data_IF_390536484745
#
_entry.id   IF_390536484745
#
_cell.length_a   1.000
_cell.length_b   1.000
_cell.length_c   1.000
_cell.angle_alpha   90.00
_cell.angle_beta   90.00
_cell.angle_gamma   90.00
#
_symmetry.space_group_name_H-M   'P 1'
#
loop_
_entity.id
_entity.type
_entity.pdbx_description
1 polymer ?
#
# COMPACT_ATOMS: atom_id res chain seq x y z
N UNK A 1 -30.64 14.88 2.76
CA UNK A 1 -29.54 14.36 2.43
C UNK A 1 -28.07 15.10 3.50
N UNK A 2 -27.61 14.72 3.96
CA UNK A 2 -26.04 15.48 4.31
C UNK A 2 -25.33 15.64 3.26
N UNK A 3 -24.94 17.55 3.06
CA UNK A 3 -24.25 17.77 2.23
C UNK A 3 -22.52 17.94 2.80
N UNK A 4 -21.62 17.54 2.48
CA UNK A 4 -20.74 17.46 2.79
C UNK A 4 -19.50 18.38 2.03
N UNK A 5 -18.23 18.85 2.53
CA UNK A 5 -17.45 19.63 1.81
C UNK A 5 -15.77 19.55 2.40
N UNK A 6 -15.06 19.09 1.71
CA UNK A 6 -13.54 19.09 2.26
C UNK A 6 -12.66 19.89 1.12
N UNK A 7 -12.60 21.16 2.27
CA UNK A 7 -11.54 22.38 1.38
C UNK A 7 -10.09 21.82 1.68
N UNK A 8 -9.29 22.26 0.62
CA UNK A 8 -7.44 21.67 0.40
C UNK A 8 -7.31 22.56 0.33
N UNK A 9 -6.20 22.97 1.75
CA UNK A 9 -5.33 24.83 1.48
C UNK A 9 -4.00 23.91 0.90
N UNK A 10 -3.38 24.80 -0.49
CA UNK A 10 -2.04 23.92 -1.11
C UNK A 10 -1.69 25.45 -1.61
N UNK A 11 -0.45 25.08 -2.45
CA UNK A 11 -0.04 26.27 -3.28
C UNK A 11 0.55 26.00 -4.60
N UNK A 12 0.96 26.66 -5.45
CA UNK A 12 1.01 25.81 -6.65
C UNK A 12 2.75 25.96 -6.73
N UNK A 13 2.97 24.72 -6.73
CA UNK A 13 4.80 23.93 -6.79
C UNK A 13 5.90 24.76 -7.60
N UNK A 14 6.12 25.77 -7.60
CA UNK A 14 7.08 26.60 -8.13
C UNK A 14 8.48 26.48 -7.72
N UNK A 15 9.65 26.33 -8.29
CA UNK A 15 10.95 26.54 -7.61
C UNK A 15 11.11 27.30 -7.09
N UNK A 16 11.42 27.48 -5.64
CA UNK A 16 12.32 28.70 -4.95
C UNK A 16 10.80 29.22 -4.41
N UNK A 17 9.72 28.61 -4.27
CA UNK A 17 8.67 29.31 -3.68
C UNK A 17 8.03 28.27 -2.60
N UNK A 18 8.00 27.07 -2.99
CA UNK A 18 7.23 26.12 -2.39
C UNK A 18 8.47 25.13 -1.46
N UNK A 19 7.76 25.06 -0.54
CA UNK A 19 8.63 24.31 0.49
C UNK A 19 10.35 24.78 0.67
N UNK A 20 10.53 26.29 0.90
CA UNK A 20 11.46 26.58 1.21
C UNK A 20 12.32 26.49 1.89
N UNK A 21 12.12 25.92 3.08
CA UNK A 21 12.74 25.14 3.75
C UNK A 21 13.42 23.43 4.22
N UNK A 22 12.86 23.40 2.68
CA UNK A 22 13.23 22.04 2.43
C UNK A 22 14.52 21.93 1.42
N UNK A 23 14.50 23.82 1.00
CA UNK A 23 15.80 23.64 -0.43
C UNK A 23 17.46 23.30 0.03
N UNK A 24 17.42 23.48 0.92
CA UNK A 24 18.91 23.55 1.16
C UNK A 24 19.65 21.54 0.97
N UNK A 25 18.03 20.92 1.54
CA UNK A 25 18.12 19.21 0.96
C UNK A 25 18.15 18.87 -0.26
N UNK A 26 16.96 19.64 -0.93
CA UNK A 26 16.84 18.86 -1.89
C UNK A 26 16.68 19.70 -3.00
N UNK A 27 17.31 20.96 -3.31
CA UNK A 27 17.32 22.23 -3.59
C UNK A 27 15.77 22.68 -4.72
N UNK A 28 15.90 23.57 -4.85
CA UNK A 28 14.76 24.13 -5.74
C UNK A 28 13.54 23.72 -6.66
N UNK A 29 14.12 22.67 -6.80
CA UNK A 29 13.12 21.55 -7.96
C UNK A 29 12.73 20.86 -7.29
N UNK A 30 13.80 20.07 -6.27
CA UNK A 30 13.43 19.35 -5.46
C UNK A 30 12.04 19.10 -4.37
N UNK A 31 12.48 20.48 -4.09
CA UNK A 31 11.54 21.45 -3.04
C UNK A 31 10.37 21.36 -3.50
N UNK A 32 9.66 21.80 -4.91
CA UNK A 32 8.80 22.06 -5.77
C UNK A 32 8.16 20.92 -6.02
N UNK A 33 9.22 19.67 -6.64
CA UNK A 33 8.41 17.98 -7.43
C UNK A 33 8.22 17.68 -5.90
N UNK A 34 8.79 18.04 -4.62
CA UNK A 34 8.18 17.36 -3.47
C UNK A 34 6.78 18.10 -3.14
N UNK A 35 6.47 19.65 -3.34
CA UNK A 35 5.38 19.84 -2.84
C UNK A 35 4.05 19.52 -3.96
N UNK A 36 4.52 19.33 -5.01
CA UNK A 36 3.86 19.07 -6.30
C UNK A 36 3.37 17.16 -6.25
N UNK A 37 3.99 16.68 -5.48
CA UNK A 37 3.61 15.19 -5.24
C UNK A 37 2.53 14.58 -3.86
N UNK A 38 2.77 15.66 -3.01
CA UNK A 38 2.02 15.89 -1.85
C UNK A 38 0.80 16.12 -2.09
N UNK A 39 0.64 17.32 -2.77
CA UNK A 39 -0.44 17.81 -3.34
C UNK A 39 -1.16 16.60 -3.83
N UNK A 40 -0.72 16.11 -4.91
CA UNK A 40 -1.32 15.10 -6.05
C UNK A 40 -1.92 13.83 -4.78
N UNK A 41 -0.97 13.58 -3.95
CA UNK A 41 -0.98 12.23 -3.21
C UNK A 41 -2.79 12.98 -2.04
N UNK A 42 -2.94 13.91 -1.64
CA UNK A 42 -3.76 14.30 -1.01
C UNK A 42 -5.29 14.59 -1.92
N UNK A 43 -5.00 14.76 -3.11
CA UNK A 43 -6.34 15.11 -3.72
C UNK A 43 -6.47 13.44 -4.30
N UNK A 44 -5.56 12.46 -4.63
CA UNK A 44 -6.10 11.19 -4.69
C UNK A 44 -6.59 10.74 -3.46
N UNK A 45 -6.09 10.98 -2.26
CA UNK A 45 -7.34 10.62 -1.16
C UNK A 45 -8.32 11.01 -0.86
N UNK A 46 -8.86 12.67 -1.45
CA UNK A 46 -9.91 13.06 -1.67
C UNK A 46 -10.92 12.52 -2.36
N UNK A 47 -10.61 12.45 -3.73
CA UNK A 47 -10.95 11.46 -4.90
C UNK A 47 -12.27 10.44 -3.98
N UNK A 48 -10.82 9.46 -3.38
CA UNK A 48 -10.94 8.12 -2.86
C UNK A 48 -12.33 8.36 -2.10
N UNK A 49 -12.23 9.76 -1.17
CA UNK A 49 -13.18 9.77 0.18
C UNK A 49 -14.58 10.15 -0.63
N UNK A 50 -14.71 10.95 -1.56
CA UNK A 50 -15.44 11.49 -2.58
C UNK A 50 -16.54 10.15 -3.65
N UNK A 51 -15.78 9.23 -3.97
CA UNK A 51 -16.51 7.80 -3.99
C UNK A 51 -17.23 7.00 -3.20
N UNK A 52 -17.09 7.06 -1.54
CA UNK A 52 -17.89 6.72 -0.71
C UNK A 52 -18.40 7.58 0.26
N UNK A 53 -18.34 8.84 0.15
CA UNK A 53 -19.10 10.11 0.46
C UNK A 53 -19.88 10.70 -0.37
N UNK A 54 -20.85 11.18 -0.20
CA UNK A 54 -21.48 12.83 -1.24
C UNK A 54 -20.61 13.92 -0.36
N UNK A 55 -19.75 13.98 -0.72
CA UNK A 55 -18.56 14.77 -0.20
C UNK A 55 -18.18 15.67 -1.55
N UNK A 56 -18.04 17.25 -1.38
CA UNK A 56 -17.65 17.59 -2.71
C UNK A 56 -16.18 18.42 -1.86
N UNK A 57 -15.13 18.53 -3.15
CA UNK A 57 -14.28 19.00 -2.82
C UNK A 57 -13.49 20.13 -3.59
N UNK A 58 -13.04 21.68 -2.44
CA UNK A 58 -12.61 22.30 -3.03
C UNK A 58 -10.82 22.37 -3.16
N UNK A 59 -10.21 23.15 -3.65
CA UNK A 59 -9.09 23.25 -3.66
C UNK A 59 -8.82 24.62 -3.30
N UNK A 60 -8.39 25.39 -2.48
CA UNK A 60 -7.86 26.97 -1.82
C UNK A 60 -6.53 26.48 -2.00
N UNK A 61 -6.30 27.65 -2.84
CA UNK A 61 -4.94 27.92 -3.55
C UNK A 61 -4.30 29.42 -3.54
N UNK A 62 -3.09 29.35 -2.88
CA UNK A 62 -2.78 30.36 -2.57
C UNK A 62 -2.48 31.68 -3.37
N UNK A 63 -3.32 32.72 -4.04
CA UNK A 63 -3.30 33.85 -5.00
C UNK A 63 -2.33 34.07 -5.92
N UNK A 64 -0.96 34.17 -5.04
CA UNK A 64 0.26 34.45 -5.50
C UNK A 64 1.19 33.75 -6.04
N UNK A 65 0.44 32.08 -6.17
CA UNK A 65 1.42 31.25 -6.52
C UNK A 65 0.47 30.19 -8.29
N UNK A 66 -0.59 30.80 -8.72
CA UNK A 66 -0.70 30.64 -10.09
C UNK A 66 -2.43 30.99 -9.73
N UNK A 67 -2.76 30.99 -10.48
CA UNK A 67 -4.03 31.40 -11.25
C UNK A 67 -5.24 29.63 -11.46
N UNK A 68 -6.41 30.20 -11.47
CA UNK A 68 -7.28 29.02 -11.57
C UNK A 68 -7.12 27.71 -12.47
N UNK A 69 -7.03 28.80 -13.94
CA UNK A 69 -6.19 28.00 -15.35
C UNK A 69 -4.92 26.95 -14.99
N UNK A 70 -3.75 27.46 -14.21
CA UNK A 70 -2.88 26.48 -14.00
C UNK A 70 -3.07 25.39 -13.21
N UNK A 71 -4.15 25.57 -12.17
CA UNK A 71 -4.40 24.68 -11.31
C UNK A 71 -5.26 23.64 -11.83
N UNK A 72 -6.03 23.90 -12.70
CA UNK A 72 -6.75 22.83 -13.67
C UNK A 72 -6.22 22.04 -14.65
N UNK A 73 -4.92 22.93 -14.97
CA UNK A 73 -3.66 22.07 -16.06
C UNK A 73 -3.35 20.91 -15.34
N UNK A 74 -3.12 21.19 -13.77
CA UNK A 74 -2.28 20.22 -13.31
C UNK A 74 -3.18 18.96 -12.47
N UNK A 75 -4.02 19.62 -11.67
CA UNK A 75 -4.66 18.76 -11.01
C UNK A 75 -6.32 18.65 -11.57
N UNK A 76 -6.51 18.77 -12.83
CA UNK A 76 -8.03 18.27 -13.76
C UNK A 76 -8.94 19.02 -13.47
N UNK A 77 -10.05 18.83 -14.07
CA UNK A 77 -10.94 19.96 -14.38
C UNK A 77 -12.41 19.51 -13.58
N UNK A 78 -12.14 18.17 -12.85
CA UNK A 78 -13.15 17.40 -11.62
C UNK A 78 -13.97 18.50 -10.64
N UNK A 79 -12.72 19.20 -10.28
CA UNK A 79 -12.47 20.05 -8.70
C UNK A 79 -13.06 21.30 -8.99
N UNK A 80 -13.67 21.74 -7.60
CA UNK A 80 -13.59 23.50 -7.50
C UNK A 80 -11.94 24.14 -7.11
N UNK A 81 -12.01 25.16 -7.96
CA UNK A 81 -10.98 26.04 -7.56
C UNK A 81 -11.40 27.05 -6.85
N UNK A 82 -10.54 27.79 -5.97
CA UNK A 82 -11.25 29.33 -5.46
C UNK A 82 -9.79 29.67 -4.89
N UNK A 83 -9.95 30.69 -4.82
CA UNK A 83 -8.12 31.30 -4.28
C UNK A 83 -8.03 31.85 -2.82
N UNK A 84 -7.43 31.59 -1.80
CA UNK A 84 -7.60 31.80 -0.58
C UNK A 84 -7.12 33.55 -0.91
N UNK A 85 -7.63 33.70 0.71
CA UNK A 85 -8.27 35.39 0.81
C UNK A 85 -6.76 35.34 1.33
N UNK A 86 -6.37 36.70 1.08
CA UNK A 86 -5.34 37.89 1.46
C UNK A 86 -5.14 38.34 2.77
N UNK A 87 -4.28 37.69 3.71
CA UNK A 87 -4.33 38.26 5.14
C UNK A 87 -3.76 36.74 5.74
N UNK A 88 -3.68 36.59 7.31
CA UNK A 88 -3.08 35.21 7.89
C UNK A 88 -3.77 34.06 7.74
N UNK A 89 -3.25 32.94 8.36
CA UNK A 89 -4.06 31.58 8.38
C UNK A 89 -5.04 31.49 8.57
N UNK A 90 -5.62 32.71 9.87
CA UNK A 90 -7.16 32.51 10.18
C UNK A 90 -8.24 33.29 9.63
N UNK A 91 -7.46 34.32 8.76
CA UNK A 91 -8.61 34.77 7.51
C UNK A 91 -8.90 34.17 6.69
N UNK A 92 -7.93 33.77 5.91
CA UNK A 92 -7.83 32.45 4.77
C UNK A 92 -9.52 30.93 5.76
N UNK A 93 -8.88 30.96 6.90
CA UNK A 93 -9.83 29.83 6.69
C UNK A 93 -10.97 30.21 7.55
N UNK A 94 -11.20 31.32 7.97
CA UNK A 94 -12.38 31.93 7.90
C UNK A 94 -13.39 32.21 6.52
N UNK A 95 -12.84 32.40 5.76
CA UNK A 95 -13.36 32.75 4.76
C UNK A 95 -14.02 32.02 3.63
N UNK A 96 -12.82 31.17 3.81
CA UNK A 96 -13.32 29.37 3.19
C UNK A 96 -14.39 28.65 3.52
N UNK A 97 -14.14 29.04 5.19
CA UNK A 97 -15.21 27.72 5.87
C UNK A 97 -16.63 28.55 5.79
N UNK A 98 -16.60 29.93 5.96
CA UNK A 98 -17.99 30.65 5.85
C UNK A 98 -19.10 30.47 4.56
N UNK A 99 -17.64 30.66 3.19
CA UNK A 99 -18.36 30.18 1.85
C UNK A 99 -18.75 28.71 1.36
N UNK A 100 -18.07 27.39 2.78
CA UNK A 100 -18.18 26.36 2.10
C UNK A 100 -20.12 26.21 3.11
N UNK A 101 -20.19 26.83 4.11
CA UNK A 101 -21.52 26.49 4.79
C UNK A 101 -22.75 27.33 3.63
N UNK A 102 -22.17 28.22 2.75
CA UNK A 102 -23.50 28.48 2.67
C UNK A 102 -23.89 26.93 1.38
N UNK A 103 -23.31 26.21 0.96
CA UNK A 103 -23.58 25.13 0.48
C UNK A 103 -23.39 23.23 0.42
N UNK A 104 -22.71 23.38 2.24
CA UNK A 104 -22.82 22.27 3.19
C UNK A 104 -23.11 22.63 4.00
N UNK A 105 -23.52 21.44 5.02
CA UNK A 105 -24.24 21.06 6.30
C UNK A 105 -22.93 20.59 7.17
N UNK A 106 -21.34 20.25 6.69
CA UNK A 106 -20.81 19.88 7.55
C UNK A 106 -19.11 20.71 6.50
N UNK A 107 -18.30 20.51 7.09
CA UNK A 107 -16.88 21.76 6.49
C UNK A 107 -16.23 20.91 7.27
N UNK A 108 -14.91 19.76 6.20
CA UNK A 108 -13.47 19.75 6.63
C UNK A 108 -12.68 20.20 5.85
N UNK A 109 -11.57 20.89 6.66
CA UNK A 109 -10.40 21.89 6.17
C UNK A 109 -9.18 21.33 6.54
N UNK A 110 -8.24 20.59 5.58
CA UNK A 110 -6.57 19.93 5.83
C UNK A 110 -6.01 20.71 5.00
N UNK A 111 -4.58 20.70 5.21
CA UNK A 111 -3.44 21.26 4.83
C UNK A 111 -2.66 19.77 3.68
N UNK A 112 -2.12 20.37 2.77
CA UNK A 112 -1.10 19.44 1.83
C UNK A 112 0.02 18.62 2.04
N UNK A 113 0.48 19.13 3.57
CA UNK A 113 1.85 19.20 4.33
C UNK A 113 1.78 17.90 5.10
N UNK A 114 0.54 16.99 5.36
CA UNK A 114 0.31 16.40 5.92
C UNK A 114 0.15 15.03 5.55
N UNK A 115 1.28 14.26 4.55
CA UNK A 115 0.97 12.92 3.31
C UNK A 115 0.09 12.00 3.95
N UNK A 116 0.67 11.43 5.25
CA UNK A 116 -0.24 10.54 6.41
C UNK A 116 -1.97 11.08 6.41
N UNK A 117 -2.45 12.16 5.57
CA UNK A 117 -3.79 12.31 5.56
C UNK A 117 -4.29 11.11 4.75
N UNK A 118 -5.38 9.89 5.22
CA UNK A 118 -5.94 9.15 4.24
C UNK A 118 -7.03 9.38 4.30
N UNK A 119 -8.09 8.57 3.12
CA UNK A 119 -9.22 8.18 2.70
C UNK A 119 -9.67 7.94 3.41
N UNK A 120 -9.88 7.13 4.81
CA UNK A 120 -10.16 6.59 5.78
C UNK A 120 -9.93 7.22 7.02
N UNK A 121 -8.73 8.12 7.37
CA UNK A 121 -8.56 9.04 8.37
C UNK A 121 -10.02 10.22 8.44
N UNK A 122 -10.27 10.98 6.46
CA UNK A 122 -10.89 11.77 6.05
C UNK A 122 -12.68 11.59 6.60
N UNK A 123 -12.89 10.09 6.38
CA UNK A 123 -13.81 9.52 6.23
C UNK A 123 -14.57 9.32 7.86
N UNK A 124 -13.55 8.77 8.50
CA UNK A 124 -13.49 9.35 10.42
C UNK A 124 -13.94 10.50 10.57
N UNK A 125 -13.09 11.81 10.03
CA UNK A 125 -12.86 12.99 10.67
C UNK A 125 -14.95 13.32 10.34
N UNK A 126 -15.14 12.85 8.90
CA UNK A 126 -16.79 13.16 8.98
C UNK A 126 -17.51 12.50 9.47
N UNK A 127 -17.76 11.34 10.07
CA UNK A 127 -18.31 10.87 10.97
C UNK A 127 -18.11 11.12 12.59
N UNK A 128 -17.00 12.00 12.87
CA UNK A 128 -16.97 12.55 14.03
C UNK A 128 -17.77 13.45 14.59
N UNK A 129 -17.95 14.03 13.45
CA UNK A 129 -19.52 15.15 13.30
C UNK A 129 -20.43 14.55 13.23
N UNK A 130 -21.21 13.66 12.93
CA UNK A 130 -22.18 13.32 13.41
C UNK A 130 -22.48 13.23 14.70
N UNK A 131 -21.93 13.41 15.95
CA UNK A 131 -21.44 13.42 17.34
C UNK A 131 -20.71 14.28 18.18
N UNK A 132 -20.24 15.03 17.74
CA UNK A 132 -19.52 16.08 17.92
C UNK A 132 -19.77 17.59 17.04
N UNK A 133 -19.72 18.71 17.11
CA UNK A 133 -19.59 19.87 16.22
C UNK A 133 -18.26 20.60 15.92
N UNK A 134 -17.45 19.73 16.66
CA UNK A 134 -16.14 20.23 16.01
C UNK A 134 -15.08 18.68 15.55
N UNK A 135 -14.01 18.45 14.59
CA UNK A 135 -13.67 17.42 14.18
C UNK A 135 -11.86 17.88 14.29
N UNK A 136 -10.75 17.87 15.40
CA UNK A 136 -9.90 17.97 14.54
C UNK A 136 -8.20 16.93 15.32
N UNK A 137 -7.48 17.46 14.25
CA UNK A 137 -5.93 16.06 13.98
C UNK A 137 -4.96 17.53 14.11
N UNK A 138 -4.37 16.85 15.27
CA UNK A 138 -3.08 17.56 15.40
C UNK A 138 -1.97 17.03 14.92
N UNK A 139 -0.75 18.15 14.36
CA UNK A 139 -0.29 18.27 14.11
C UNK A 139 1.36 18.37 14.70
N UNK A 140 1.77 17.72 14.33
CA UNK A 140 3.50 17.43 15.61
C UNK A 140 4.12 18.40 15.49
N UNK A 141 3.92 19.82 14.82
CA UNK A 141 4.67 21.06 15.15
C UNK A 141 3.70 22.29 16.20
N UNK A 142 2.55 21.67 17.23
CA UNK A 142 1.78 22.16 17.25
C UNK A 142 0.61 22.56 16.71
N UNK A 143 0.34 22.66 15.40
CA UNK A 143 -0.70 23.06 14.93
C UNK A 143 -1.51 22.09 14.40
N UNK A 144 -2.82 22.05 13.25
CA UNK A 144 -3.64 20.96 13.06
C UNK A 144 -3.44 20.86 11.55
N UNK A 145 -3.04 19.86 11.19
CA UNK A 145 -3.49 19.61 9.64
C UNK A 145 -4.72 19.55 9.48
N UNK A 146 -5.79 19.54 10.49
CA UNK A 146 -7.36 18.86 9.71
C UNK A 146 -8.22 19.78 10.70
N UNK A 147 -9.52 20.59 10.61
CA UNK A 147 -10.12 21.01 11.05
C UNK A 147 -11.45 20.95 10.44
N UNK A 148 -12.44 20.23 11.39
CA UNK A 148 -13.88 19.82 10.73
C UNK A 148 -14.85 20.85 11.49
N UNK A 149 -15.68 21.08 11.07
CA UNK A 149 -17.13 22.05 11.42
C UNK A 149 -18.74 21.31 11.01
N UNK A 150 -19.74 21.57 11.99
CA UNK A 150 -20.79 21.04 11.65
C UNK A 150 -21.83 22.73 11.32
N UNK A 151 -21.16 23.78 12.34
CA UNK A 151 -21.67 24.68 12.04
C UNK A 151 -20.40 25.94 11.94
N UNK A 152 -20.83 27.03 10.68
CA UNK A 152 -19.44 28.09 11.25
C UNK A 152 -19.62 28.95 12.50
N UNK A 153 -18.61 29.25 12.96
CA UNK A 153 -17.95 29.29 14.29
C UNK A 153 -16.96 30.49 14.33
N UNK A 154 -17.60 31.12 13.66
CA UNK A 154 -16.12 32.47 13.58
C UNK A 154 -15.30 32.99 14.69
N UNK A 155 -15.73 32.80 16.16
CA UNK A 155 -14.49 33.39 17.40
C UNK A 155 -13.74 31.78 17.46
N UNK A 156 -13.79 30.78 16.41
CA UNK A 156 -12.99 30.07 17.23
C UNK A 156 -11.71 30.81 16.40
N UNK A 157 -11.08 31.35 15.67
CA UNK A 157 -10.57 31.96 14.30
C UNK A 157 -10.24 33.26 15.26
N UNK A 158 -10.86 33.80 15.70
CA UNK A 158 -10.15 35.19 16.57
C UNK A 158 -9.18 35.03 17.72
N UNK A 159 -8.16 36.32 17.43
CA UNK A 159 -7.14 35.93 18.67
C UNK A 159 -6.14 34.63 19.23
N UNK A 160 -5.95 33.97 17.40
CA UNK A 160 -4.56 32.68 17.90
C UNK A 160 -3.94 33.56 17.18
N UNK A 161 -2.79 33.28 17.77
CA UNK A 161 -1.27 33.34 17.53
C UNK A 161 -0.75 32.58 16.48
N UNK A 162 -1.34 32.76 15.24
CA UNK A 162 -1.32 31.88 13.95
C UNK A 162 -0.37 31.92 13.88
N UNK A 163 0.98 30.93 13.27
CA UNK A 163 1.88 30.12 12.97
C UNK A 163 2.96 30.33 14.26
N UNK A 164 2.19 29.49 15.21
CA UNK A 164 2.85 29.31 16.68
C UNK A 164 2.91 27.66 17.00
N UNK A 165 3.60 27.32 17.87
CA UNK A 165 3.21 25.61 18.30
C UNK A 165 2.12 25.82 19.26
N UNK A 166 1.64 26.95 19.40
CA UNK A 166 0.42 26.58 20.46
C UNK A 166 -1.19 26.72 20.15
N UNK A 167 -1.16 26.74 18.53
CA UNK A 167 -2.29 27.42 17.20
C UNK A 167 -3.34 25.79 18.15
N UNK A 168 -3.02 24.75 18.01
CA UNK A 168 -4.26 23.59 18.62
C UNK A 168 -4.52 24.08 20.12
N UNK A 169 -3.91 24.04 21.34
CA UNK A 169 -4.04 24.22 21.98
C UNK A 169 -5.60 25.36 22.33
N UNK A 170 -5.13 26.50 21.75
CA UNK A 170 -5.72 28.16 21.86
C UNK A 170 -7.11 27.27 21.07
N UNK A 171 -7.15 26.65 19.66
CA UNK A 171 -8.33 26.60 19.00
C UNK A 171 -9.21 25.72 20.20
N UNK A 172 -8.74 24.34 20.72
CA UNK A 172 -9.54 23.71 21.67
C UNK A 172 -9.61 24.70 22.98
N UNK A 173 -9.35 25.92 23.83
CA UNK A 173 -9.76 26.44 24.27
C UNK A 173 -10.74 26.91 23.93
N UNK A 174 -10.50 28.06 22.78
CA UNK A 174 -12.05 28.26 22.39
C UNK A 174 -13.27 27.82 22.29
N UNK A 175 -13.09 26.64 21.87
CA UNK A 175 -14.08 25.20 21.41
C UNK A 175 -14.69 25.22 22.50
N UNK A 176 -13.68 24.78 23.92
CA UNK A 176 -14.19 24.79 25.19
C UNK A 176 -14.89 26.03 25.66
N UNK A 177 -14.20 27.13 25.40
CA UNK A 177 -15.05 28.07 26.19
C UNK A 177 -16.74 28.42 25.48
N UNK A 178 -17.06 27.81 24.29
CA UNK A 178 -17.96 27.96 23.69
C UNK A 178 -18.81 26.93 23.69
N UNK A 179 -18.31 25.95 24.87
CA UNK A 179 -18.88 24.57 24.92
C UNK A 179 -19.21 23.71 24.07
N UNK A 180 -18.34 23.45 22.50
CA UNK A 180 -18.44 22.77 21.87
C UNK A 180 -18.13 21.13 22.09
N UNK A 181 -19.25 20.05 21.62
CA UNK A 181 -18.32 18.88 21.48
C UNK A 181 -17.07 18.59 20.60
N UNK A 182 -16.07 18.00 20.96
CA UNK A 182 -14.86 17.95 20.22
C UNK A 182 -14.51 16.79 20.21
N UNK A 183 -14.46 15.98 18.93
CA UNK A 183 -14.03 14.93 18.40
C UNK A 183 -12.24 14.82 17.96
N UNK A 184 -11.82 14.21 18.42
CA UNK A 184 -10.02 14.12 18.54
C UNK A 184 -9.45 13.09 17.60
N UNK A 185 -8.50 13.15 16.69
CA UNK A 185 -7.80 12.77 15.38
C UNK A 185 -6.39 12.55 16.37
N UNK A 186 -5.62 11.46 16.01
CA UNK A 186 -4.53 11.44 15.92
C UNK A 186 -3.69 12.33 14.94
N UNK A 187 -3.01 12.37 16.12
CA UNK A 187 -2.09 13.40 15.71
C UNK A 187 -0.92 12.92 14.31
N UNK A 188 -0.41 13.53 13.29
CA UNK A 188 0.41 13.35 12.45
C UNK A 188 1.50 14.52 12.29
N UNK A 189 1.97 13.77 11.54
CA UNK A 189 3.44 14.41 11.51
C UNK A 189 3.72 15.44 10.18
N UNK A 190 3.53 16.99 10.15
CA UNK A 190 4.05 17.02 8.78
C UNK A 190 5.69 17.68 7.96
N UNK A 191 5.80 17.62 6.82
CA UNK A 191 6.68 17.57 6.08
C UNK A 191 7.37 19.06 6.32
N UNK A 192 8.09 19.82 6.52
CA UNK A 192 8.49 21.22 6.24
C UNK A 192 9.58 21.17 6.33
N UNK A 193 10.73 20.44 7.48
CA UNK A 193 12.27 20.23 7.44
C UNK A 193 12.89 18.93 6.78
N UNK A 194 13.99 19.29 6.59
CA UNK A 194 14.70 18.03 6.23
C UNK A 194 14.93 16.50 6.95
N UNK A 195 14.57 17.00 8.32
CA UNK A 195 14.51 15.38 8.99
C UNK A 195 13.12 15.02 8.92
N UNK A 196 11.95 15.85 8.13
CA UNK A 196 10.92 14.81 8.11
C UNK A 196 10.59 14.50 6.82
N UNK A 197 11.45 14.64 5.75
CA UNK A 197 11.59 13.89 4.30
C UNK A 197 11.34 12.07 5.13
N UNK A 198 12.03 11.61 5.90
CA UNK A 198 11.61 10.13 6.47
C UNK A 198 10.56 9.62 6.30
N UNK A 199 9.42 11.19 6.70
CA UNK A 199 8.08 10.38 6.90
C UNK A 199 7.51 10.34 5.13
N UNK A 200 8.08 10.99 4.40
CA UNK A 200 7.56 10.74 2.74
C UNK A 200 8.17 10.20 2.16
N UNK A 201 9.43 9.57 2.62
CA UNK A 201 9.71 8.09 1.83
C UNK A 201 9.36 6.79 2.56
N UNK A 202 8.14 7.26 3.92
CA UNK A 202 7.72 5.98 4.02
C UNK A 202 6.41 5.86 3.75
N UNK A 203 5.56 7.06 3.83
CA UNK A 203 4.43 6.88 2.46
C UNK A 203 4.65 6.21 1.29
N UNK A 204 5.47 7.21 0.48
CA UNK A 204 5.92 6.02 -0.84
C UNK A 204 6.32 5.01 -0.97
N UNK A 205 7.11 4.31 -0.08
CA UNK A 205 7.54 2.89 0.02
C UNK A 205 6.55 1.98 -0.42
N UNK A 206 6.60 1.28 -1.19
CA UNK A 206 5.80 0.00 -1.24
C UNK A 206 5.09 -0.43 -0.07
N UNK A 207 4.13 -1.23 0.22
CA UNK A 207 3.55 -1.70 1.16
C UNK A 207 4.00 -3.41 1.33
N UNK A 208 3.79 -3.57 0.11
CA UNK A 208 4.88 -5.52 -0.38
C UNK A 208 5.18 -5.27 -1.87
N UNK A 209 6.31 -6.00 -1.45
CA UNK A 209 6.65 -6.47 -2.60
C UNK A 209 6.17 -8.09 -3.07
N UNK A 210 5.94 -7.80 -4.52
CA UNK A 210 5.61 -9.28 -4.58
C UNK A 210 7.17 -9.37 -6.25
N UNK A 211 8.36 -10.78 -5.34
CA UNK A 211 8.66 -11.23 -5.50
C UNK A 211 8.18 -12.47 -6.74
N UNK A 212 8.58 -12.56 -7.94
CA UNK A 212 8.70 -13.89 -9.29
C UNK A 212 9.62 -14.27 -9.89
N UNK A 213 10.09 -15.61 -9.32
CA UNK A 213 10.47 -16.39 -10.39
C UNK A 213 10.18 -16.92 -11.33
N UNK A 214 11.29 -16.24 -12.68
CA UNK A 214 10.82 -16.86 -13.91
C UNK A 214 12.04 -17.83 -14.81
N UNK A 215 11.07 -18.62 -15.18
CA UNK A 215 12.85 -19.36 -16.85
C UNK A 215 11.53 -19.33 -17.84
N UNK A 216 11.68 -18.96 -19.07
CA UNK A 216 10.79 -19.03 -19.88
C UNK A 216 9.78 -18.85 -19.82
N UNK A 217 9.05 -18.01 -18.84
CA UNK A 217 7.63 -17.91 -18.28
C UNK A 217 6.89 -16.36 -19.14
N UNK A 218 7.27 -16.13 -20.31
CA UNK A 218 6.71 -15.07 -21.20
C UNK A 218 5.50 -14.45 -21.45
N UNK A 219 4.30 -15.80 -21.76
CA UNK A 219 3.23 -15.80 -21.66
C UNK A 219 2.75 -15.65 -20.15
N UNK A 220 2.86 -16.92 -19.66
CA UNK A 220 2.31 -16.39 -17.84
C UNK A 220 2.33 -15.22 -17.23
N UNK A 221 3.64 -14.59 -17.10
CA UNK A 221 3.86 -13.49 -16.62
C UNK A 221 3.37 -12.30 -16.85
N UNK A 222 3.13 -12.45 -18.73
CA UNK A 222 2.23 -10.98 -19.09
C UNK A 222 0.74 -11.26 -18.63
N UNK A 223 0.57 -12.38 -18.41
CA UNK A 223 -0.98 -12.24 -17.70
C UNK A 223 -0.81 -11.73 -16.41
N UNK A 224 -0.45 -12.43 -15.94
CA UNK A 224 0.21 -12.18 -14.22
C UNK A 224 0.41 -10.06 -14.21
N UNK A 225 1.24 -10.18 -14.44
CA UNK A 225 1.69 -8.58 -14.48
C UNK A 225 0.89 -7.73 -14.69
N UNK A 226 -0.49 -8.33 -15.59
CA UNK A 226 -1.49 -7.40 -16.64
C UNK A 226 -2.30 -7.08 -14.89
N UNK A 227 -2.88 -8.12 -13.58
CA UNK A 227 -3.68 -7.91 -13.12
C UNK A 227 -2.30 -7.10 -12.06
N UNK A 228 -1.31 -6.99 -11.49
CA UNK A 228 -0.51 -6.45 -10.27
C UNK A 228 -0.32 -5.53 -10.66
N UNK A 229 -0.33 -4.54 -11.82
CA UNK A 229 -0.17 -3.15 -12.39
C UNK A 229 -1.40 -2.43 -11.68
N UNK A 230 -2.62 -2.63 -11.33
CA UNK A 230 -3.26 -1.81 -11.25
C UNK A 230 -3.16 -1.55 -9.25
N UNK A 231 -2.13 -1.79 -8.93
CA UNK A 231 -1.92 -0.98 -7.45
C UNK A 231 -1.07 -0.46 -7.26
N UNK A 232 -1.11 0.91 -6.43
CA UNK A 232 0.09 1.55 -6.69
C UNK A 232 1.07 1.64 -5.30
N UNK A 233 0.65 0.81 -4.17
CA UNK A 233 1.46 0.35 -3.11
C UNK A 233 2.27 -1.08 -3.18
N UNK A 234 2.17 -1.84 -4.53
CA UNK A 234 2.84 -2.53 -4.80
C UNK A 234 4.07 -2.58 -5.94
N UNK A 235 5.48 -3.09 -5.18
CA UNK A 235 6.12 -3.13 -6.14
C UNK A 235 6.61 -4.79 -6.75
N UNK A 236 6.57 -4.90 -7.55
CA UNK A 236 6.86 -6.08 -8.92
C UNK A 236 8.20 -6.26 -9.15
N UNK A 237 8.83 -7.34 -8.53
CA UNK A 237 10.13 -7.83 -8.98
C UNK A 237 9.92 -8.68 -9.74
N UNK A 238 10.44 -9.48 -10.58
CA UNK A 238 10.71 -10.38 -11.35
C UNK A 238 12.28 -10.95 -11.48
N UNK A 239 12.32 -11.99 -10.81
CA UNK A 239 13.94 -12.63 -10.51
C UNK A 239 14.12 -13.99 -11.96
N UNK A 240 14.75 -13.40 -13.12
CA UNK A 240 15.18 -14.45 -13.95
C UNK A 240 16.23 -15.45 -13.93
N UNK A 241 15.88 -16.71 -14.11
CA UNK A 241 17.03 -17.36 -13.72
C UNK A 241 17.66 -17.51 -15.57
N UNK A 242 17.64 -16.55 -16.07
CA UNK A 242 18.58 -16.57 -17.81
C UNK A 242 17.66 -17.57 -18.52
N UNK A 243 16.20 -17.02 -18.79
CA UNK A 243 15.56 -17.32 -20.21
C UNK A 243 16.12 -16.71 -20.57
N UNK A 244 15.76 -17.58 -22.07
CA UNK A 244 15.84 -17.51 -23.53
C UNK A 244 14.77 -17.32 -24.37
N UNK A 245 13.85 -16.39 -24.02
CA UNK A 245 12.64 -15.77 -24.48
C UNK A 245 11.87 -14.31 -24.41
N UNK A 246 11.51 -13.72 -24.28
CA UNK A 246 11.23 -12.21 -23.98
C UNK A 246 10.44 -12.30 -22.57
N UNK A 247 11.19 -12.75 -21.72
CA UNK A 247 10.65 -12.65 -20.00
C UNK A 247 11.07 -11.43 -19.63
N UNK A 248 12.17 -11.07 -20.00
CA UNK A 248 12.71 -10.00 -19.41
C UNK A 248 12.27 -8.92 -19.39
N UNK A 249 11.81 -8.78 -21.30
CA UNK A 249 11.33 -8.14 -21.93
C UNK A 249 9.86 -7.28 -21.54
N UNK A 250 9.08 -8.07 -21.51
CA UNK A 250 7.72 -8.31 -20.67
C UNK A 250 7.74 -7.87 -19.39
N UNK A 251 8.59 -7.98 -18.06
CA UNK A 251 8.69 -7.46 -16.81
C UNK A 251 9.08 -5.74 -17.17
N UNK A 252 10.18 -5.73 -17.97
CA UNK A 252 10.25 -4.23 -18.18
C UNK A 252 9.35 -3.51 -18.63
N UNK A 253 8.90 -4.04 -19.49
CA UNK A 253 7.32 -3.19 -20.43
C UNK A 253 6.37 -3.06 -19.62
N UNK A 254 6.11 -3.72 -18.57
CA UNK A 254 5.43 -3.86 -17.45
C UNK A 254 5.48 -2.54 -16.47
N UNK A 255 7.00 -1.99 -16.36
CA UNK A 255 7.17 -1.45 -15.42
C UNK A 255 7.39 -1.84 -13.84
N UNK A 256 7.96 -3.19 -14.19
CA UNK A 256 8.30 -4.20 -12.83
C UNK A 256 10.01 -4.13 -12.91
N UNK A 257 10.69 -4.27 -11.91
CA UNK A 257 12.03 -4.37 -11.44
C UNK A 257 12.68 -5.70 -11.76
N UNK A 258 12.86 -5.96 -13.20
CA UNK A 258 13.49 -7.00 -13.80
C UNK A 258 15.18 -6.98 -13.43
N UNK A 259 15.83 -8.44 -12.77
CA UNK A 259 16.76 -8.88 -12.39
C UNK A 259 16.90 -10.14 -12.95
N UNK A 260 17.86 -10.59 -13.66
CA UNK A 260 18.60 -12.05 -14.24
C UNK A 260 19.40 -12.73 -13.43
N UNK A 261 19.85 -13.51 -13.21
CA UNK A 261 21.21 -14.49 -11.97
C UNK A 261 20.91 -15.56 -12.62
N UNK A 262 21.36 -16.30 -11.33
CA UNK A 262 21.93 -18.14 -11.72
C UNK A 262 20.34 -18.58 -11.80
N UNK A 263 20.41 -20.10 -12.28
CA UNK A 263 19.18 -20.86 -12.03
C UNK A 263 18.95 -21.08 -11.00
N UNK A 264 18.32 -21.34 -10.42
CA UNK A 264 17.69 -21.88 -9.14
C UNK A 264 16.54 -21.05 -8.20
N UNK A 265 15.08 -21.35 -8.22
CA UNK A 265 14.07 -21.07 -7.68
C UNK A 265 14.81 -20.07 -6.08
N UNK A 266 15.18 -21.24 -5.16
CA UNK A 266 15.55 -20.31 -4.33
C UNK A 266 16.63 -18.70 -4.37
N UNK A 267 17.75 -19.08 -5.13
CA UNK A 267 18.65 -18.65 -5.57
C UNK A 267 17.65 -16.51 -6.62
N UNK A 268 16.81 -17.14 -7.22
CA UNK A 268 15.88 -16.41 -7.71
C UNK A 268 15.38 -15.35 -6.70
N UNK A 269 14.37 -16.38 -5.81
CA UNK A 269 13.35 -15.63 -4.33
C UNK A 269 14.22 -14.94 -3.76
N UNK A 270 15.57 -15.23 -3.26
CA UNK A 270 16.21 -14.69 -2.29
C UNK A 270 17.05 -13.32 -3.08
N UNK A 271 17.62 -13.29 -4.14
CA UNK A 271 18.10 -12.38 -4.99
C UNK A 271 16.91 -11.06 -5.60
N UNK A 272 15.30 -11.29 -5.70
CA UNK A 272 14.33 -10.47 -6.08
C UNK A 272 14.28 -9.67 -4.32
N UNK A 273 13.68 -10.63 -3.29
CA UNK A 273 13.44 -10.08 -1.52
C UNK A 273 14.97 -9.33 -1.34
N UNK A 274 16.04 -9.10 -2.16
CA UNK A 274 17.49 -8.44 -1.68
C UNK A 274 16.66 -7.00 -2.15
N UNK A 275 16.08 -6.47 -2.98
CA UNK A 275 15.91 -5.39 -3.68
C UNK A 275 14.61 -5.01 -3.24
N UNK A 276 13.81 -6.00 -2.71
CA UNK A 276 12.57 -5.14 -2.33
C UNK A 276 12.84 -4.03 -1.04
N UNK A 277 12.55 -3.20 -1.47
CA UNK A 277 12.05 -1.72 -0.55
C UNK A 277 10.98 -1.48 0.59
N UNK A 278 9.69 -2.39 0.09
CA UNK A 278 8.76 -2.81 0.85
C UNK A 278 8.88 -3.49 2.23
N UNK A 279 8.11 -3.50 3.52
CA UNK A 279 8.25 -4.02 4.48
C UNK A 279 7.37 -5.84 4.38
N UNK A 280 6.86 -6.06 3.56
CA UNK A 280 6.51 -7.41 3.22
C UNK A 280 6.86 -7.67 2.18
N UNK A 281 6.82 -8.89 2.43
CA UNK A 281 7.40 -9.92 0.58
C UNK A 281 6.29 -10.97 0.40
N UNK A 282 5.86 -11.20 -0.61
CA UNK A 282 4.96 -11.88 -1.12
C UNK A 282 5.83 -12.79 -1.96
N UNK A 283 5.94 -13.94 -2.52
CA UNK A 283 6.39 -14.91 -3.01
C UNK A 283 5.23 -15.49 -4.52
N UNK A 284 5.48 -15.10 -5.71
CA UNK A 284 4.40 -15.65 -6.47
C UNK A 284 4.75 -16.37 -7.37
N UNK A 285 4.29 -17.42 -7.79
CA UNK A 285 5.15 -18.14 -9.53
C UNK A 285 4.39 -17.06 -10.41
N UNK A 286 4.90 -17.29 -11.36
CA UNK A 286 4.42 -16.75 -12.75
C UNK A 286 3.62 -17.15 -13.44
N UNK A 287 3.11 -18.07 -12.95
CA UNK A 287 1.66 -19.06 -13.75
C UNK A 287 0.63 -18.86 -12.75
N UNK A 288 0.63 -18.02 -11.39
CA UNK A 288 -0.18 -17.92 -10.30
C UNK A 288 -0.88 -16.46 -10.62
N UNK A 289 -2.08 -16.85 -10.01
CA UNK A 289 -2.86 -15.23 -10.00
C UNK A 289 -3.92 -14.85 -9.09
N UNK A 290 -3.37 -13.76 -8.17
CA UNK A 290 -3.70 -13.33 -6.91
C UNK A 290 -5.35 -13.30 -7.02
N UNK A 291 -6.32 -13.17 -6.09
CA UNK A 291 -7.87 -13.11 -6.35
C UNK A 291 -7.45 -11.34 -6.42
N UNK A 292 -8.93 -10.24 -6.86
CA UNK A 292 -8.52 -9.12 -6.64
C UNK A 292 -8.44 -8.48 -5.57
N UNK A 293 -8.60 -8.79 -4.35
CA UNK A 293 -8.50 -8.16 -2.84
C UNK A 293 -7.46 -8.58 -2.18
N UNK A 294 -6.53 -9.14 -2.72
CA UNK A 294 -5.33 -9.80 -2.07
C UNK A 294 -4.37 -8.87 -0.79
N UNK A 295 -4.42 -7.70 -1.67
CA UNK A 295 -3.54 -7.12 -1.18
C UNK A 295 -4.40 -6.26 0.01
N UNK A 296 -6.31 -5.86 0.55
CA UNK A 296 -6.59 -6.17 1.85
C UNK A 296 -6.52 -6.95 2.77
N UNK A 297 -6.17 -8.28 1.79
CA UNK A 297 -6.51 -9.64 2.49
C UNK A 297 -4.68 -9.79 3.27
N UNK A 298 -3.38 -9.23 2.27
CA UNK A 298 -2.40 -9.09 3.37
C UNK A 298 -2.62 -8.07 4.09
N UNK A 299 -3.36 -7.06 3.93
CA UNK A 299 -3.17 -6.05 5.51
C UNK A 299 -3.90 -6.36 6.67
N UNK A 300 -5.06 -6.83 6.06
CA UNK A 300 -5.81 -7.78 7.78
C UNK A 300 -4.73 -8.86 8.35
N UNK A 301 -4.34 -9.42 7.54
CA UNK A 301 -3.43 -10.58 8.19
C UNK A 301 -1.89 -10.16 8.62
N UNK A 302 -1.94 -9.32 8.29
CA UNK A 302 -0.66 -8.20 9.18
C UNK A 302 -0.67 -7.49 10.07
N UNK A 303 -2.03 -7.40 10.42
CA UNK A 303 -2.68 -6.90 11.99
C UNK A 303 -2.93 -7.96 12.39
N UNK A 304 -2.60 -9.20 12.54
CA UNK A 304 -3.21 -10.34 13.14
C UNK A 304 -1.72 -10.92 13.53
N UNK A 305 -1.78 -11.71 15.17
CA UNK A 305 -0.13 -12.23 15.68
C UNK A 305 0.10 -13.48 14.64
N UNK A 306 -0.21 -13.78 13.28
CA UNK A 306 0.81 -14.83 12.24
C UNK A 306 2.20 -13.97 12.11
N UNK A 307 2.96 -14.73 11.98
CA UNK A 307 4.54 -14.55 11.57
C UNK A 307 4.75 -14.44 10.19
N UNK A 308 3.48 -14.77 8.96
CA UNK A 308 2.97 -15.61 7.94
C UNK A 308 1.65 -16.18 7.54
N UNK A 309 1.69 -15.64 6.51
CA UNK A 309 0.34 -15.93 5.59
C UNK A 309 0.69 -16.77 4.47
N UNK A 310 -0.04 -17.10 3.83
CA UNK A 310 -0.29 -17.55 2.38
C UNK A 310 -2.24 -18.11 2.05
N UNK A 311 -2.21 -18.26 0.82
CA UNK A 311 -3.74 -18.26 0.48
C UNK A 311 -4.17 -19.50 0.37
N UNK A 312 -5.48 -19.88 -0.38
CA UNK A 312 -6.08 -21.04 -0.57
C UNK A 312 -5.22 -21.52 -1.77
N UNK A 313 -4.82 -22.97 -2.52
CA UNK A 313 -4.38 -22.86 -3.47
C UNK A 313 -5.99 -23.48 -4.04
N UNK A 314 -6.10 -22.50 -5.50
CA UNK A 314 -6.73 -23.19 -6.37
C UNK A 314 -5.68 -23.11 -8.24
N UNK A 315 -6.91 -24.01 -8.96
CA UNK A 315 -5.82 -24.91 -9.86
C UNK A 315 -7.03 -24.46 -10.96
N UNK A 316 -6.49 -24.04 -12.13
CA UNK A 316 -7.14 -23.53 -13.56
C UNK A 316 -7.47 -24.72 -14.25
N UNK A 317 -8.32 -25.18 -13.65
CA UNK A 317 -8.53 -26.70 -14.77
C UNK A 317 -9.90 -27.34 -14.13
N UNK A 318 -10.97 -27.71 -15.10
CA UNK A 318 -12.23 -28.17 -14.80
C UNK A 318 -11.77 -30.17 -14.35
N UNK A 319 -11.19 -30.48 -13.93
CA UNK A 319 -10.93 -31.62 -13.73
C UNK A 319 -11.13 -32.09 -12.53
N UNK A 320 -12.15 -33.29 -11.78
CA UNK A 320 -12.66 -33.72 -10.60
C UNK A 320 -11.22 -33.28 -9.87
N UNK A 321 -10.41 -34.22 -9.89
CA UNK A 321 -8.90 -34.86 -9.65
C UNK A 321 -8.16 -33.73 -9.33
N UNK A 322 -8.26 -32.67 -9.84
CA UNK A 322 -7.56 -31.18 -9.09
C UNK A 322 -8.17 -30.66 -7.82
N UNK A 323 -9.65 -30.88 -8.06
CA UNK A 323 -10.51 -30.24 -6.94
C UNK A 323 -10.12 -31.25 -5.50
N UNK A 324 -9.76 -32.45 -6.00
CA UNK A 324 -9.37 -33.14 -4.68
C UNK A 324 -7.86 -32.97 -4.76
N UNK A 325 -6.65 -32.52 -5.19
CA UNK A 325 -5.19 -31.92 -4.66
C UNK A 325 -5.75 -30.85 -4.13
N UNK A 326 -6.41 -30.10 -4.87
CA UNK A 326 -6.88 -28.45 -3.89
C UNK A 326 -7.58 -28.43 -2.21
N UNK A 327 -8.31 -29.81 -2.47
CA UNK A 327 -9.03 -29.83 -1.06
C UNK A 327 -7.98 -30.23 -0.21
N UNK A 328 -6.95 -31.57 -0.43
CA UNK A 328 -5.99 -32.06 0.56
C UNK A 328 -5.00 -30.90 0.39
N UNK A 329 -4.79 -30.31 -0.71
CA UNK A 329 -3.49 -29.13 -0.12
C UNK A 329 -3.87 -28.34 0.81
N UNK A 330 -5.20 -27.58 0.67
CA UNK A 330 -5.95 -26.49 1.42
C UNK A 330 -5.92 -27.06 2.99
N UNK A 331 -6.14 -28.35 3.07
CA UNK A 331 -6.57 -29.24 3.86
C UNK A 331 -5.35 -29.24 4.76
N UNK A 332 -4.00 -29.65 4.58
CA UNK A 332 -2.99 -29.54 4.72
C UNK A 332 -2.18 -28.27 5.34
N UNK A 333 -2.79 -27.05 4.78
CA UNK A 333 -2.14 -25.69 5.18
C UNK A 333 -3.25 -25.26 5.96
N UNK A 334 -3.94 -25.29 6.02
CA UNK A 334 -5.33 -25.07 6.84
C UNK A 334 -4.88 -25.86 8.63
N UNK A 335 -4.66 -27.01 8.67
CA UNK A 335 -4.76 -27.58 9.58
C UNK A 335 -3.05 -28.01 10.75
N UNK A 336 -2.12 -28.51 9.43
CA UNK A 336 -1.02 -28.81 9.54
C UNK A 336 0.26 -27.24 9.36
N UNK A 337 -0.70 -26.10 9.26
CA UNK A 337 0.07 -24.97 8.98
C UNK A 337 0.94 -25.34 8.03
N UNK A 338 1.39 -26.11 7.17
CA UNK A 338 2.35 -26.06 5.98
C UNK A 338 1.65 -25.79 4.37
N UNK A 339 1.62 -24.67 4.19
CA UNK A 339 1.04 -24.07 2.61
C UNK A 339 2.30 -24.96 1.67
N UNK A 340 2.13 -24.95 0.60
CA UNK A 340 3.03 -24.72 -0.60
C UNK A 340 3.39 -23.70 -1.21
N UNK A 341 4.52 -23.93 -2.29
CA UNK A 341 5.34 -22.72 -2.46
C UNK A 341 4.12 -21.92 -3.53
N UNK A 342 3.09 -22.31 -4.12
CA UNK A 342 1.98 -21.84 -5.10
C UNK A 342 1.15 -21.53 -4.86
N UNK A 343 1.41 -21.44 -3.27
CA UNK A 343 -0.19 -21.02 -2.48
C UNK A 343 0.54 -19.59 -2.08
N UNK A 344 1.21 -18.70 -2.69
CA UNK A 344 1.82 -17.41 -2.59
C UNK A 344 2.11 -17.36 -0.96
N UNK A 345 3.23 -17.40 -0.81
CA UNK A 345 3.10 -17.33 0.46
C UNK A 345 3.65 -15.86 1.15
N UNK A 346 3.51 -15.22 2.02
CA UNK A 346 4.06 -14.13 2.19
C UNK A 346 4.29 -13.67 3.69
N UNK A 347 5.10 -12.53 3.89
CA UNK A 347 5.71 -12.69 5.59
C UNK A 347 6.46 -11.16 5.47
N UNK A 348 6.64 -10.73 6.87
CA UNK A 348 7.20 -9.48 7.38
C UNK A 348 8.97 -9.66 6.39
N UNK A 349 9.35 -8.55 5.57
CA UNK A 349 10.91 -8.75 5.28
C UNK A 349 12.04 -8.85 6.20
N UNK A 350 12.13 -8.57 7.75
CA UNK A 350 12.58 -8.64 8.69
C UNK A 350 12.69 -10.19 8.99
N UNK A 351 11.37 -10.67 9.10
CA UNK A 351 11.38 -12.24 9.47
C UNK A 351 11.71 -13.16 8.28
N UNK A 352 11.85 -12.48 7.40
CA UNK A 352 12.42 -13.53 6.26
C UNK A 352 13.69 -13.31 6.32
N UNK A 353 14.88 -12.59 6.77
CA UNK A 353 15.99 -12.44 6.85
C UNK A 353 16.15 -13.39 8.06
N UNK A 354 15.50 -13.05 9.35
CA UNK A 354 15.86 -13.56 10.32
C UNK A 354 15.97 -15.47 10.43
N UNK A 355 15.03 -15.47 9.51
CA UNK A 355 15.34 -17.14 8.96
C UNK A 355 15.97 -17.59 8.16
N UNK A 356 16.94 -16.54 7.29
CA UNK A 356 18.21 -17.05 6.40
C UNK A 356 17.98 -16.69 4.79
N UNK A 357 16.18 -16.76 4.97
CA UNK A 357 15.77 -16.60 3.22
C UNK A 357 15.60 -18.37 2.72
N UNK A 358 15.72 -18.01 1.66
CA UNK A 358 14.90 -19.28 1.05
C UNK A 358 16.53 -20.49 1.13
N UNK A 359 16.77 -21.63 1.72
CA UNK A 359 18.32 -22.34 1.17
C UNK A 359 17.90 -22.90 0.10
N UNK A 360 19.38 -22.54 -0.11
CA UNK A 360 20.25 -22.73 -1.54
C UNK A 360 19.76 -24.27 -1.86
N UNK A 361 18.94 -24.87 -2.07
CA UNK A 361 18.15 -26.09 -2.32
C UNK A 361 17.84 -26.58 -3.99
N UNK A 362 18.12 -27.44 -4.54
CA UNK A 362 17.68 -27.36 -6.08
C UNK A 362 16.32 -27.98 -5.75
N UNK A 363 15.99 -28.40 -4.53
CA UNK A 363 14.06 -28.91 -4.59
C UNK A 363 14.37 -28.92 -3.03
N UNK A 364 13.01 -28.63 -2.58
CA UNK A 364 12.68 -28.46 -0.92
C UNK A 364 13.05 -27.09 -0.13
N UNK A 365 13.10 -26.00 -1.57
CA UNK A 365 13.10 -24.73 -0.66
C UNK A 365 12.25 -24.14 -0.02
N UNK A 366 11.20 -24.45 -0.40
CA UNK A 366 10.01 -23.83 -0.04
C UNK A 366 9.18 -24.31 0.96
N UNK A 367 9.77 -26.02 1.45
CA UNK A 367 9.32 -26.74 2.19
C UNK A 367 9.73 -26.15 3.89
N UNK A 368 11.42 -26.23 3.26
CA UNK A 368 12.12 -26.25 4.21
C UNK A 368 12.22 -24.76 5.37
N UNK A 369 11.90 -23.29 4.10
CA UNK A 369 11.41 -22.03 4.47
C UNK A 369 10.22 -22.09 5.75
N UNK A 370 9.05 -22.92 5.16
CA UNK A 370 7.67 -23.04 5.55
C UNK A 370 8.06 -24.17 6.77
N UNK A 371 9.02 -24.54 7.01
CA UNK A 371 9.07 -25.35 8.08
C UNK A 371 10.03 -24.65 9.32
N UNK A 372 10.68 -23.45 8.90
CA UNK A 372 11.60 -22.72 9.44
C UNK A 372 10.68 -21.55 10.46
N UNK A 373 9.62 -21.33 9.13
CA UNK A 373 8.86 -20.13 9.88
C UNK A 373 7.62 -20.66 11.03
N UNK A 374 7.32 -22.22 10.76
CA UNK A 374 6.22 -22.75 12.02
C UNK A 374 7.26 -22.70 13.07
N UNK A 375 8.57 -23.04 13.27
CA UNK A 375 9.37 -22.89 14.61
C UNK A 375 8.99 -21.63 15.09
N UNK A 376 8.86 -20.25 14.50
CA UNK A 376 8.65 -18.99 14.74
C UNK A 376 7.53 -18.77 15.55
N UNK A 377 6.14 -19.20 14.79
CA UNK A 377 5.10 -19.14 15.05
C UNK A 377 4.01 -19.29 14.00
N UNK A 378 2.68 -19.08 14.22
CA UNK A 378 1.54 -19.35 13.46
C UNK A 378 1.88 -19.08 12.32
N UNK A 379 1.50 -19.63 11.02
CA UNK A 379 1.22 -19.24 9.90
C UNK A 379 -0.36 -19.46 9.13
N UNK A 380 -0.61 -18.34 8.89
CA UNK A 380 -2.20 -17.99 8.27
C UNK A 380 -2.51 -18.76 7.26
N UNK A 381 -3.86 -18.81 7.08
CA UNK A 381 -4.19 -19.42 5.85
C UNK A 381 -5.52 -18.50 5.71
N UNK A 382 -5.41 -17.55 4.51
CA UNK A 382 -6.63 -16.58 3.96
C UNK A 382 -7.51 -17.20 3.41
N UNK A 383 -8.95 -16.60 3.30
CA UNK A 383 -9.95 -17.49 2.86
C UNK A 383 -10.10 -17.78 1.31
N UNK A 384 -9.51 -16.58 1.00
CA UNK A 384 -9.53 -15.89 -0.74
C UNK A 384 -8.82 -17.23 -1.36
N UNK A 385 -8.49 -18.12 -2.76
CA UNK A 385 -7.92 -18.79 -3.35
C UNK A 385 -7.04 -17.66 -4.63
N UNK A 386 -5.72 -18.27 -4.25
CA UNK A 386 -4.94 -18.16 -5.54
C UNK A 386 -5.75 -19.23 -6.57
N UNK A 387 -5.32 -19.03 -7.84
CA UNK A 387 -5.35 -19.47 -9.01
C UNK A 387 -4.12 -20.14 -9.60
N UNK A 388 -3.84 -20.88 -9.70
CA UNK A 388 -2.19 -21.31 -10.40
C UNK A 388 -2.30 -22.31 -11.65
N UNK A 389 -1.85 -22.43 -12.53
CA UNK A 389 -1.82 -23.58 -13.96
C UNK A 389 -2.02 -24.61 -13.42
N UNK A 390 -2.84 -25.44 -14.08
CA UNK A 390 -2.99 -26.86 -14.16
C UNK A 390 -2.08 -28.12 -15.49
N UNK A 391 -1.22 -27.02 -15.94
CA UNK A 391 -0.38 -27.39 -17.28
C UNK A 391 0.31 -28.60 -16.64
N UNK A 392 0.77 -28.58 -15.54
CA UNK A 392 2.04 -29.73 -15.12
C UNK A 392 1.16 -30.85 -14.78
N UNK A 393 -0.25 -30.90 -14.00
CA UNK A 393 -1.18 -32.38 -13.86
C UNK A 393 -1.56 -32.64 -15.26
N UNK A 394 -1.92 -31.67 -15.95
CA UNK A 394 -2.14 -32.40 -17.24
C UNK A 394 -1.56 -33.02 -17.93
N UNK A 395 0.28 -32.34 -17.77
CA UNK A 395 1.42 -33.04 -18.59
C UNK A 395 1.40 -34.38 -18.26
N UNK A 396 1.15 -34.67 -17.23
CA UNK A 396 2.42 -35.27 -16.09
C UNK A 396 0.88 -36.60 -15.37
N UNK A 397 0.07 -36.13 -15.28
CA UNK A 397 -1.40 -36.67 -14.56
C UNK A 397 -1.29 -36.43 -13.16
N UNK A 398 -2.31 -36.40 -12.63
CA UNK A 398 -3.18 -35.75 -11.70
C UNK A 398 -2.84 -36.69 -10.30
N UNK A 399 -2.74 -37.83 -10.48
CA UNK A 399 -2.48 -38.41 -9.29
C UNK A 399 -0.87 -39.31 -8.98
N UNK A 400 -0.05 -39.37 -10.16
CA UNK A 400 1.33 -39.60 -10.89
C UNK A 400 2.22 -38.10 -10.19
N UNK A 401 1.36 -36.68 -10.55
CA UNK A 401 2.17 -35.76 -9.59
C UNK A 401 1.80 -35.40 -8.01
N UNK A 402 0.90 -36.19 -7.43
CA UNK A 402 0.58 -36.24 -6.30
C UNK A 402 1.24 -36.92 -5.42
N UNK A 403 1.19 -37.98 -5.66
CA UNK A 403 2.67 -39.50 -5.11
C UNK A 403 3.66 -38.48 -5.07
N UNK A 404 4.72 -37.98 -6.25
CA UNK A 404 5.66 -37.71 -6.85
C UNK A 404 5.93 -36.39 -5.64
N UNK A 405 5.36 -35.62 -5.42
CA UNK A 405 5.14 -34.32 -4.73
C UNK A 405 5.22 -35.22 -2.48
N UNK A 406 4.54 -36.14 -2.80
CA UNK A 406 4.50 -36.82 -1.53
C UNK A 406 5.46 -37.56 -1.00
N UNK A 407 6.11 -38.44 -2.11
CA UNK A 407 7.51 -39.57 -2.37
C UNK A 407 8.68 -38.24 -1.78
N UNK A 408 8.84 -37.01 -2.08
CA UNK A 408 9.41 -36.24 -2.28
C UNK A 408 9.64 -35.65 -0.96
N UNK A 409 8.33 -35.27 -0.37
CA UNK A 409 8.48 -34.86 1.06
C UNK A 409 9.08 -36.13 2.53
N UNK A 410 7.78 -37.27 2.10
CA UNK A 410 8.46 -38.35 2.21
C UNK A 410 10.27 -38.73 2.47
N UNK A 411 10.55 -38.71 1.34
CA UNK A 411 12.33 -38.52 1.23
C UNK A 411 12.82 -37.63 2.09
N UNK A 412 12.49 -36.39 1.68
CA UNK A 412 13.33 -35.69 2.65
C UNK A 412 13.23 -35.42 3.82
N UNK A 413 12.01 -35.76 4.91
CA UNK A 413 12.10 -35.98 6.16
C UNK A 413 12.88 -37.11 6.83
N UNK A 414 12.96 -38.17 6.03
CA UNK A 414 13.78 -39.16 6.35
C UNK A 414 15.42 -39.14 6.05
N UNK A 415 15.66 -37.64 5.76
CA UNK A 415 17.10 -37.60 5.31
C UNK A 415 17.85 -37.49 4.18
N UNK A 416 17.14 -38.08 2.80
CA UNK A 416 17.50 -37.80 1.86
C UNK A 416 17.78 -36.39 1.49
N UNK A 417 18.99 -36.92 0.72
CA UNK A 417 19.73 -35.35 0.07
C UNK A 417 18.41 -34.72 -0.96
N UNK A 418 18.39 -33.48 -0.70
CA UNK A 418 17.60 -32.92 -1.52
C UNK A 418 18.38 -32.68 -3.40
N UNK A 419 19.77 -33.12 -3.39
CA UNK A 419 19.97 -33.40 -4.69
C UNK A 419 19.86 -34.42 -5.58
N UNK A 420 19.33 -35.55 -4.92
CA UNK A 420 19.49 -36.96 -5.21
C UNK A 420 17.40 -36.85 -5.30
N UNK A 421 16.62 -36.17 -4.44
CA UNK A 421 15.45 -35.97 -4.92
C UNK A 421 15.10 -34.98 -6.26
N UNK A 422 16.12 -34.15 -6.28
CA UNK A 422 15.73 -33.75 -7.66
C UNK A 422 16.09 -34.15 -8.91
N UNK A 423 17.05 -35.11 -8.70
CA UNK A 423 17.40 -35.94 -9.70
C UNK A 423 16.01 -37.03 -10.09
N UNK A 424 15.52 -37.55 -9.12
CA UNK A 424 14.17 -37.93 -9.52
C UNK A 424 13.21 -37.39 -9.77
N UNK A 425 12.78 -36.25 -10.06
CA UNK A 425 11.84 -35.40 -10.10
C UNK A 425 12.32 -35.16 -11.93
N UNK A 426 13.27 -34.62 -11.74
CA UNK A 426 13.82 -33.91 -13.15
C UNK A 426 13.37 -35.16 -14.26
N UNK A 427 13.94 -36.05 -14.01
CA UNK A 427 13.72 -37.90 -14.56
C UNK A 427 12.46 -37.83 -15.08
N UNK A 428 11.63 -36.96 -14.44
CA UNK A 428 9.45 -37.23 -14.88
C UNK A 428 8.73 -36.04 -15.71
N UNK A 429 10.03 -34.82 -15.91
CA UNK A 429 9.91 -33.94 -16.82
C UNK A 429 10.43 -33.59 -18.17
#
# INVERSE_FOLDING_TARGET
>A
MKTERLIIFTRYPEAGRAKTRLIPALGAEGAAQLQRQMTEWTIAQARRLAVRRNCAIEVHYASSSADESRMQAWLGEDLCYVPQAEGDLGVKLTGAIESAFSKANRVVVIGTDCPSITANLLDRAFAQLDSCDMAIGAAADGGYYLLGLRSFQPTLFQEIAWSTEIVFEQTIDRARQQQLSIGRLETLSDIDRPADLIVWEQIKRPKLAIVIPTLNEMASLLETLRMLNQQAEIEVIVSDGGSEDATLAVARGKKAIALSGDRGRARQMNAGARLATANWLLFLHADTRLPPNFFATVEQMARSNAIAGAFRLGIDGRETGLRIVEWGANWRSRFLQFPYGDQALFLRRDTFWQIGGFPDLPMMEDFELVRRLRRLGRIAIAPDAVLTSARRWQKLGVFKTTIINQVAIAAYLIGISPDRIARWYHRQR
#
